data_IF_034054419859
#
_entry.id   IF_034054419859
#
_cell.length_a   1.000
_cell.length_b   1.000
_cell.length_c   1.000
_cell.angle_alpha   90.00
_cell.angle_beta   90.00
_cell.angle_gamma   90.00
#
_symmetry.space_group_name_H-M   'P 1'
#
loop_
_entity.id
_entity.type
_entity.pdbx_description
1 polymer ?
#
# COMPACT_ATOMS: atom_id res chain seq x y z
N UNK A 1 1.07 -2.07 14.36
CA UNK A 1 0.13 -1.10 15.13
C UNK A 1 1.08 -0.61 16.51
N UNK A 2 1.08 0.27 16.95
CA UNK A 2 1.93 0.70 18.02
C UNK A 2 0.95 2.42 18.39
N UNK A 3 0.95 2.47 20.05
CA UNK A 3 0.10 3.46 20.30
C UNK A 3 1.13 4.38 20.91
N UNK A 4 2.45 4.34 20.86
CA UNK A 4 3.40 5.02 21.28
C UNK A 4 4.57 5.27 19.99
N UNK A 5 5.29 6.35 19.70
CA UNK A 5 5.92 6.70 18.57
C UNK A 5 6.78 5.20 19.16
N UNK A 6 7.66 5.19 17.55
CA UNK A 6 8.49 4.33 17.02
C UNK A 6 9.29 4.47 15.66
N UNK A 7 10.63 4.05 15.75
CA UNK A 7 11.29 4.28 14.84
C UNK A 7 10.96 3.39 13.49
N UNK A 8 10.47 3.60 12.31
CA UNK A 8 10.20 2.48 11.51
C UNK A 8 11.41 2.15 10.77
N UNK A 9 12.33 1.25 11.00
CA UNK A 9 13.47 0.75 10.34
C UNK A 9 13.16 0.04 9.18
N UNK A 10 12.49 -0.06 8.14
CA UNK A 10 12.15 -0.18 7.29
C UNK A 10 11.62 0.52 6.20
N UNK A 11 11.51 2.05 7.02
CA UNK A 11 11.53 3.85 6.55
C UNK A 11 13.26 4.24 6.59
N UNK A 12 14.15 3.74 7.47
CA UNK A 12 14.64 3.99 7.74
C UNK A 12 14.68 4.86 9.52
N UNK A 13 14.82 5.87 9.64
CA UNK A 13 14.72 6.26 11.09
C UNK A 13 13.26 7.20 11.43
N UNK A 14 12.33 6.95 10.67
CA UNK A 14 11.10 7.58 10.38
C UNK A 14 10.27 7.11 11.33
N UNK A 15 9.76 8.46 12.16
CA UNK A 15 8.99 8.36 13.64
C UNK A 15 7.41 7.75 12.56
N UNK A 16 7.13 7.21 14.10
CA UNK A 16 6.20 6.57 13.08
C UNK A 16 4.64 5.89 14.32
N UNK A 17 3.70 6.33 14.65
CA UNK A 17 2.84 5.73 15.02
C UNK A 17 1.45 5.02 14.54
N UNK A 18 0.72 4.76 15.67
CA UNK A 18 -0.52 4.39 15.66
C UNK A 18 -0.40 3.01 14.41
N UNK A 19 -1.06 3.38 13.04
CA UNK A 19 -1.52 2.20 12.16
C UNK A 19 -0.25 2.46 10.90
N UNK A 20 0.40 2.92 11.00
CA UNK A 20 1.75 3.57 10.29
C UNK A 20 1.57 5.19 9.99
N UNK A 21 1.32 6.06 10.82
CA UNK A 21 0.79 7.88 10.55
C UNK A 21 2.42 8.21 10.83
N UNK A 22 2.61 8.75 9.84
CA UNK A 22 3.93 9.55 9.94
C UNK A 22 3.75 11.62 9.88
N UNK A 23 2.54 11.46 9.33
CA UNK A 23 2.39 13.31 9.41
C UNK A 23 1.54 13.58 10.78
N UNK A 24 1.62 13.13 11.59
CA UNK A 24 1.02 13.34 12.51
C UNK A 24 1.61 13.71 14.28
N UNK A 25 1.22 14.17 15.16
CA UNK A 25 2.19 14.54 16.65
C UNK A 25 3.11 13.10 16.75
N UNK A 26 4.31 13.18 17.11
CA UNK A 26 4.68 12.02 18.04
C UNK A 26 4.83 12.28 19.54
N UNK A 27 3.03 11.61 19.45
CA UNK A 27 2.69 11.36 21.30
C UNK A 27 1.79 9.69 21.67
N UNK A 28 1.98 9.64 22.83
CA UNK A 28 1.20 8.22 22.99
C UNK A 28 -0.58 9.20 22.18
N UNK A 29 -1.00 7.88 21.39
CA UNK A 29 -2.46 7.89 21.55
C UNK A 29 -2.91 6.61 21.78
N UNK A 30 -4.31 6.77 22.10
CA UNK A 30 -5.93 5.89 22.60
C UNK A 30 -6.11 5.24 21.12
N UNK A 31 -6.36 3.84 21.38
CA UNK A 31 -7.22 3.22 19.90
C UNK A 31 -8.21 4.06 19.38
N UNK A 32 -9.04 4.50 19.87
CA UNK A 32 -9.88 5.40 18.81
C UNK A 32 -8.98 6.68 18.30
N UNK A 33 -8.62 7.29 19.07
CA UNK A 33 -7.37 8.55 17.97
C UNK A 33 -6.95 7.30 16.56
N UNK A 34 -6.07 6.35 17.30
CA UNK A 34 -5.31 5.75 16.15
C UNK A 34 -6.66 5.47 15.07
N UNK A 35 -7.80 4.59 15.25
CA UNK A 35 -8.96 4.26 14.04
C UNK A 35 -9.55 5.78 13.91
N UNK A 36 -9.36 6.72 14.34
CA UNK A 36 -10.21 7.81 13.66
C UNK A 36 -8.90 8.67 12.97
N UNK A 37 -7.56 8.28 12.87
CA UNK A 37 -6.64 9.17 11.82
C UNK A 37 -6.56 7.95 10.71
N UNK A 38 -6.54 6.56 11.30
CA UNK A 38 -6.75 5.65 10.11
C UNK A 38 -7.94 5.79 8.79
N UNK A 39 -8.99 5.90 9.35
CA UNK A 39 -10.03 6.31 8.56
C UNK A 39 -10.20 7.62 7.94
N UNK A 40 -9.72 8.76 8.66
CA UNK A 40 -9.14 9.89 8.20
C UNK A 40 -8.02 9.77 6.62
N UNK A 41 -7.20 9.02 7.11
CA UNK A 41 -6.06 9.00 6.08
C UNK A 41 -6.57 7.65 5.34
N UNK A 42 -7.35 6.98 5.33
CA UNK A 42 -7.85 6.20 4.59
C UNK A 42 -9.30 7.05 3.28
N UNK A 43 -9.85 7.69 3.82
CA UNK A 43 -10.63 8.29 2.89
C UNK A 43 -9.91 9.45 2.23
N UNK A 44 -8.57 10.19 2.57
CA UNK A 44 -7.30 10.66 1.32
C UNK A 44 -7.05 9.92 0.45
N UNK A 45 -6.54 8.56 0.32
CA UNK A 45 -6.29 7.61 -0.06
C UNK A 45 -7.16 7.05 -1.07
N UNK A 46 -8.66 6.45 -0.75
CA UNK A 46 -9.50 6.20 -1.55
C UNK A 46 -9.90 7.32 -2.85
N UNK A 47 -10.13 8.84 -2.40
CA UNK A 47 -10.36 9.86 -2.85
C UNK A 47 -8.99 9.76 -4.11
N UNK A 48 -7.90 9.82 -3.62
CA UNK A 48 -6.97 9.39 -4.48
C UNK A 48 -6.84 8.24 -6.13
N UNK A 49 -7.09 7.39 -4.85
CA UNK A 49 -7.26 6.37 -5.95
C UNK A 49 -8.86 5.90 -6.89
N UNK A 50 -10.03 6.60 -6.37
CA UNK A 50 -11.51 6.84 -7.09
C UNK A 50 -10.60 7.67 -8.31
N UNK A 51 -10.61 9.12 -7.89
CA UNK A 51 -9.83 9.97 -9.34
C UNK A 51 -9.05 9.68 -10.21
N UNK A 52 -8.31 8.11 -9.97
CA UNK A 52 -7.52 8.02 -11.16
C UNK A 52 -7.90 6.46 -11.92
N UNK A 53 -9.29 5.77 -11.50
CA UNK A 53 -9.24 4.74 -11.65
C UNK A 53 -11.08 5.01 -12.48
N UNK A 54 -11.07 4.98 -13.66
CA UNK A 54 -12.12 5.02 -14.69
C UNK A 54 -13.51 3.72 -14.16
N UNK A 55 -14.42 4.24 -13.57
CA UNK A 55 -15.82 3.29 -12.98
C UNK A 55 -15.06 2.76 -11.70
N UNK A 56 -14.99 3.11 -10.89
CA UNK A 56 -14.19 2.69 -9.94
C UNK A 56 -15.30 2.63 -9.05
N UNK A 57 -16.42 3.50 -8.50
CA UNK A 57 -17.57 2.61 -7.99
C UNK A 57 -17.92 1.43 -8.36
N UNK A 58 -18.35 1.04 -9.69
CA UNK A 58 -18.88 -0.47 -10.50
C UNK A 58 -17.42 -1.57 -9.55
N UNK A 59 -16.51 -1.13 -8.99
CA UNK A 59 -15.54 -2.36 -8.92
C UNK A 59 -16.33 -3.10 -7.68
N UNK A 60 -15.73 -4.41 -7.66
CA UNK A 60 -15.69 -5.36 -6.04
C UNK A 60 -15.25 -4.70 -5.13
N UNK A 61 -15.98 -5.11 -3.55
CA UNK A 61 -15.53 -4.33 -2.63
C UNK A 61 -13.99 -4.92 -2.37
N UNK A 62 -13.33 -6.45 -3.08
CA UNK A 62 -12.14 -6.77 -2.61
C UNK A 62 -11.35 -5.94 -3.39
N UNK A 63 -11.56 -5.42 -5.02
CA UNK A 63 -10.73 -4.60 -5.61
C UNK A 63 -10.72 -2.92 -5.53
N UNK A 64 -11.59 -2.69 -4.85
CA UNK A 64 -11.44 -1.46 -3.91
C UNK A 64 -10.38 -1.49 -3.10
N UNK A 65 -10.58 -2.20 -1.93
CA UNK A 65 -9.99 -2.36 -0.83
C UNK A 65 -8.48 -2.81 -1.06
N UNK A 66 -8.35 -3.70 -1.85
CA UNK A 66 -6.70 -3.99 -2.59
C UNK A 66 -6.25 -2.61 -2.82
N UNK A 67 -6.66 -1.71 -3.84
CA UNK A 67 -6.26 -0.59 -4.21
C UNK A 67 -6.03 0.27 -3.27
N UNK A 68 -6.88 0.49 -2.20
CA UNK A 68 -6.79 1.69 -1.73
C UNK A 68 -5.73 1.54 -0.44
N UNK A 69 -5.80 -0.16 0.25
CA UNK A 69 -4.73 -0.75 0.68
C UNK A 69 -3.23 -0.53 0.31
N UNK A 70 -3.33 -0.84 -0.66
CA UNK A 70 -1.88 -0.22 -1.52
C UNK A 70 -1.22 0.75 -1.43
N UNK A 71 -2.50 1.63 -1.78
CA UNK A 71 -1.99 3.40 -2.18
C UNK A 71 -1.70 3.67 -0.84
N UNK A 72 -2.49 3.20 0.49
CA UNK A 72 -2.12 3.71 1.72
C UNK A 72 -0.48 3.23 2.11
N UNK A 73 -0.21 1.77 2.07
CA UNK A 73 0.88 1.54 2.08
C UNK A 73 2.07 2.00 1.47
N UNK A 74 1.54 2.44 0.27
CA UNK A 74 2.77 3.02 -0.87
C UNK A 74 2.89 4.25 -1.33
N UNK A 75 1.77 5.09 -1.28
CA UNK A 75 1.70 6.53 -1.30
C UNK A 75 1.13 6.25 -3.11
N UNK A 76 0.05 7.34 -3.05
CA UNK A 76 -0.24 7.57 -4.63
C UNK A 76 0.70 7.51 -6.01
N UNK A 77 2.02 7.67 -5.54
CA UNK A 77 3.07 7.94 -6.34
C UNK A 77 3.38 6.46 -6.93
N UNK A 78 3.64 5.78 -6.04
CA UNK A 78 3.50 4.33 -6.30
C UNK A 78 2.51 3.28 -7.26
N UNK A 79 0.96 3.83 -6.48
CA UNK A 79 0.46 3.85 -7.56
C UNK A 79 0.17 3.82 -8.39
N UNK A 80 0.88 4.95 -8.84
CA UNK A 80 0.38 5.61 -10.20
C UNK A 80 1.38 5.19 -11.07
N UNK A 81 2.49 4.77 -11.34
CA UNK A 81 3.94 4.97 -11.91
C UNK A 81 4.55 3.21 -11.18
N UNK A 82 5.26 2.81 -12.42
CA UNK A 82 5.88 1.73 -12.50
C UNK A 82 7.20 2.36 -12.20
N UNK A 83 8.03 1.76 -11.44
CA UNK A 83 9.41 2.13 -10.64
C UNK A 83 10.66 2.32 -11.54
N UNK A 84 10.70 1.56 -12.74
CA UNK A 84 11.38 1.59 -13.66
C UNK A 84 10.82 1.58 -15.06
N UNK A 85 11.54 1.67 -16.23
CA UNK A 85 11.06 1.42 -17.56
C UNK A 85 10.71 -0.13 -18.37
N UNK A 86 11.28 -0.92 -17.48
CA UNK A 86 11.17 -2.10 -17.77
C UNK A 86 10.80 -2.85 -16.46
N UNK A 87 9.87 -2.27 -15.59
CA UNK A 87 9.15 -2.92 -15.13
C UNK A 87 7.50 -2.91 -15.36
N UNK A 88 6.97 -4.33 -14.90
CA UNK A 88 5.73 -4.29 -15.52
C UNK A 88 4.64 -2.91 -15.00
N UNK A 89 3.65 -2.62 -15.58
CA UNK A 89 2.89 -1.47 -15.92
C UNK A 89 2.78 -1.49 -14.46
N UNK A 90 2.24 -0.03 -13.82
CA UNK A 90 1.59 0.12 -12.78
C UNK A 90 0.26 -0.48 -12.28
N UNK A 91 -0.01 -0.80 -10.67
CA UNK A 91 -1.83 -1.19 -10.62
C UNK A 91 -2.75 -0.59 -11.11
N UNK A 92 -2.49 1.08 -10.66
CA UNK A 92 -3.21 2.00 -11.79
C UNK A 92 -3.69 2.05 -13.13
N UNK A 93 -2.39 1.46 -13.83
CA UNK A 93 -2.70 1.45 -15.19
C UNK A 93 -3.40 0.00 -15.47
N UNK A 94 -3.01 -0.82 -15.10
CA UNK A 94 -3.79 -2.37 -15.20
C UNK A 94 -5.30 -1.90 -14.86
N UNK A 95 -5.44 -1.42 -13.68
CA UNK A 95 -7.04 -0.98 -13.09
C UNK A 95 -7.63 -0.26 -14.61
N UNK A 96 -7.08 0.75 -14.81
CA UNK A 96 -8.05 1.64 -16.10
C UNK A 96 -7.96 0.31 -17.19
N UNK A 97 -7.35 -0.64 -17.55
CA UNK A 97 -7.06 -1.37 -18.40
C UNK A 97 -8.72 -2.87 -18.14
N UNK A 98 -9.17 -2.26 -16.72
CA UNK A 98 -10.27 -3.49 -16.57
C UNK A 98 -9.56 -4.97 -16.67
N UNK A 99 -8.59 -5.12 -17.10
CA UNK A 99 -8.00 -6.47 -16.72
C UNK A 99 -7.65 -6.99 -15.16
N UNK A 100 -8.70 -7.47 -14.67
CA UNK A 100 -8.47 -7.71 -12.95
C UNK A 100 -7.58 -8.46 -12.93
N UNK A 101 -7.65 -10.31 -13.66
CA UNK A 101 -7.17 -11.26 -13.08
C UNK A 101 -5.74 -10.36 -13.42
N UNK A 102 -5.12 -10.28 -14.65
CA UNK A 102 -3.69 -9.03 -14.72
C UNK A 102 -3.48 -8.05 -13.41
N UNK A 103 -4.58 -7.56 -13.45
CA UNK A 103 -3.81 -6.38 -12.14
C UNK A 103 -3.64 -7.10 -11.04
N UNK A 104 -4.39 -7.87 -10.55
CA UNK A 104 -4.50 -8.34 -9.47
C UNK A 104 -3.13 -9.27 -8.82
N UNK A 105 -2.74 -9.53 -9.83
CA UNK A 105 -1.04 -10.80 -9.94
C UNK A 105 -0.21 -9.00 -9.99
N UNK A 106 -0.39 -7.85 -10.49
CA UNK A 106 0.56 -7.16 -10.21
C UNK A 106 1.11 -6.44 -8.32
N UNK A 107 -0.01 -6.79 -7.85
CA UNK A 107 0.28 -6.51 -6.24
C UNK A 107 1.50 -7.33 -5.64
N UNK A 108 1.60 -8.79 -5.75
CA UNK A 108 3.47 -9.71 -5.58
C UNK A 108 4.51 -8.85 -6.30
N UNK A 109 3.90 -8.63 -7.56
CA UNK A 109 5.31 -8.38 -8.09
C UNK A 109 6.20 -6.90 -7.93
N UNK A 110 5.38 -5.72 -6.77
CA UNK A 110 5.65 -4.77 -6.06
C UNK A 110 5.82 -4.90 -5.13
N UNK A 111 5.98 -6.15 -4.41
CA UNK A 111 6.69 -6.33 -2.99
C UNK A 111 7.58 -5.97 -2.95
N UNK A 112 8.10 -4.83 -3.15
CA UNK A 112 9.84 -4.49 -3.57
C UNK A 112 10.01 -3.06 -2.01
N UNK A 113 11.37 -3.09 -1.95
CA UNK A 113 11.61 -2.19 -0.86
C UNK A 113 12.85 -1.44 -1.29
N UNK A 114 13.11 -0.06 -1.38
CA UNK A 114 14.02 0.39 -1.42
C UNK A 114 15.36 0.54 -0.58
N UNK A 115 16.36 -0.11 -0.60
CA UNK A 115 17.11 0.50 0.91
C UNK A 115 18.74 0.54 0.00
N UNK A 116 19.05 1.52 0.74
CA UNK A 116 20.79 2.16 0.18
C UNK A 116 20.66 2.48 -1.03
N UNK A 117 19.77 2.80 -1.84
CA UNK A 117 19.52 2.96 -3.34
C UNK A 117 19.39 1.83 -4.16
N UNK A 118 18.69 0.90 -3.70
CA UNK A 118 19.00 -0.21 -4.20
C UNK A 118 17.32 -0.87 -4.36
N UNK A 119 16.74 -1.82 -4.82
CA UNK A 119 15.75 -2.59 -5.14
C UNK A 119 15.85 -3.81 -3.87
N UNK A 120 14.85 -4.17 -3.17
CA UNK A 120 15.20 -5.41 -2.26
C UNK A 120 14.08 -5.93 -2.65
N UNK A 121 13.92 -7.38 -2.99
CA UNK A 121 12.54 -7.90 -3.07
C UNK A 121 12.25 -8.58 -1.62
N UNK A 122 10.84 -8.48 -1.16
CA UNK A 122 10.71 -8.88 0.12
C UNK A 122 9.85 -10.11 -0.10
N UNK A 123 9.90 -10.97 -1.30
CA UNK A 123 9.58 -12.62 -1.49
C UNK A 123 10.99 -13.38 -0.63
N UNK A 124 11.69 -12.42 -1.06
CA UNK A 124 12.78 -13.58 0.10
C UNK A 124 12.66 -13.24 1.55
N UNK A 125 12.69 -14.00 2.29
CA UNK A 125 12.81 -14.14 3.63
C UNK A 125 14.03 -13.26 4.04
N UNK A 126 15.41 -13.52 3.54
CA UNK A 126 16.20 -13.25 4.25
C UNK A 126 16.61 -11.63 4.29
N UNK A 127 16.02 -10.94 3.09
CA UNK A 127 15.97 -9.42 3.12
C UNK A 127 15.28 -8.77 4.24
N UNK A 128 14.30 -9.53 5.08
CA UNK A 128 14.08 -8.79 6.55
C UNK A 128 12.83 -7.98 5.93
N UNK A 129 12.26 -7.70 4.80
CA UNK A 129 10.85 -7.29 4.63
C UNK A 129 9.62 -8.24 4.39
N UNK A 130 9.81 -9.23 4.53
CA UNK A 130 8.57 -10.45 4.05
C UNK A 130 7.49 -10.24 4.37
N UNK A 131 6.90 -9.07 5.66
CA UNK A 131 5.79 -8.40 5.64
C UNK A 131 5.48 -8.00 4.87
N UNK A 132 5.97 -7.28 3.79
CA UNK A 132 5.30 -6.42 2.62
C UNK A 132 5.03 -7.34 1.72
N UNK A 133 5.76 -8.50 1.13
CA UNK A 133 5.00 -9.42 0.38
C UNK A 133 3.98 -10.28 0.68
N UNK A 134 3.66 -10.56 2.48
CA UNK A 134 2.42 -11.30 2.82
C UNK A 134 1.22 -10.12 2.75
N UNK A 135 1.54 -8.78 2.90
CA UNK A 135 0.53 -7.97 2.83
C UNK A 135 -0.28 -7.67 1.25
N UNK A 136 1.18 -7.80 0.00
CA UNK A 136 0.78 -7.64 -1.12
C UNK A 136 -0.04 -9.11 -1.48
N UNK A 137 0.41 -10.04 -1.09
CA UNK A 137 -0.66 -11.33 -1.43
C UNK A 137 -1.87 -11.33 -0.85
N UNK A 138 -2.27 -10.76 0.37
CA UNK A 138 -3.38 -10.43 1.11
C UNK A 138 -4.02 -9.65 0.17
N UNK A 139 -3.73 -8.88 -0.21
CA UNK A 139 -4.24 -7.59 -1.53
C UNK A 139 -4.58 -8.00 -3.00
N UNK A 140 -4.00 -9.42 -3.26
CA UNK A 140 -3.96 -10.23 -4.32
C UNK A 140 -5.25 -11.05 -4.36
N UNK A 141 -5.48 -11.48 -2.82
CA UNK A 141 -6.07 -12.23 -2.38
C UNK A 141 -7.87 -11.97 -2.94
N UNK A 142 -7.96 -10.66 -1.97
CA UNK A 142 -9.07 -9.76 -2.15
C UNK A 142 -9.25 -8.66 -3.49
N UNK A 143 -8.16 -8.60 -4.19
CA UNK A 143 -8.22 -8.36 -5.50
C UNK A 143 -9.15 -9.35 -6.34
N UNK A 144 -8.93 -10.35 -6.13
CA UNK A 144 -9.63 -12.07 -6.52
C UNK A 144 -10.84 -12.26 -6.52
N UNK A 145 -11.16 -11.81 -5.05
CA UNK A 145 -12.54 -12.23 -4.38
C UNK A 145 -12.09 -13.75 -3.64
N UNK A 146 -10.99 -13.99 -2.71
CA UNK A 146 -10.41 -15.23 -2.70
C UNK A 146 -10.43 -14.86 -0.77
#
# INVERSE_FOLDING_TARGET
MSLTPYNDKLAGTLATVCYGETNVPMRRYTLAECKGMLSNSLAGYAAGVRKTVPGFDSLTDGQKVAAIDYAYNRGLGSWARASRPDDPPSIMEAYRRRDFPAACELYPKWALLRRGGKWIDCSVRANGCYGIYTRRMKERAACLGE
#
